data_IF_997094809607
#
_entry.id   IF_997094809607
#
_cell.length_a   1.000
_cell.length_b   1.000
_cell.length_c   1.000
_cell.angle_alpha   90.00
_cell.angle_beta   90.00
_cell.angle_gamma   90.00
#
_symmetry.space_group_name_H-M   'P 1'
#
loop_
_entity.id
_entity.type
_entity.pdbx_description
1 polymer ?
#
# COMPACT_ATOMS: atom_id res chain seq x y z
N UNK A 1 5.61 20.39 -13.67
CA UNK A 1 5.12 19.15 -13.13
C UNK A 1 5.51 18.60 -11.67
N UNK A 2 5.22 18.76 -10.53
CA UNK A 2 5.78 18.18 -9.21
C UNK A 2 5.36 16.58 -9.01
N UNK A 3 6.39 15.62 -8.61
CA UNK A 3 6.12 14.12 -8.54
C UNK A 3 5.53 14.75 -7.00
N UNK A 4 4.27 13.82 -6.58
CA UNK A 4 3.27 13.82 -5.65
C UNK A 4 3.59 12.15 -4.76
N UNK A 5 3.73 12.48 -3.72
CA UNK A 5 3.68 11.66 -2.83
C UNK A 5 3.19 11.32 -1.75
N UNK A 6 2.45 10.19 -1.59
CA UNK A 6 1.34 10.17 -0.47
C UNK A 6 0.71 8.58 -0.24
N UNK A 7 0.03 8.55 1.22
CA UNK A 7 -0.47 6.86 1.21
C UNK A 7 -1.86 6.60 0.79
N UNK A 8 -2.05 5.46 -0.03
CA UNK A 8 -3.50 4.90 0.12
C UNK A 8 -4.02 5.23 1.23
N UNK A 9 -4.09 4.44 2.27
CA UNK A 9 -4.68 4.88 3.57
C UNK A 9 -4.18 5.11 4.55
N UNK A 10 -4.83 6.01 4.85
CA UNK A 10 -4.40 6.22 6.43
C UNK A 10 -4.65 5.44 7.90
N UNK A 11 -3.40 5.04 8.48
CA UNK A 11 -3.79 3.95 9.77
C UNK A 11 -4.24 4.78 11.02
N UNK A 12 -3.98 5.88 11.03
CA UNK A 12 -4.88 6.49 12.21
C UNK A 12 -6.31 7.45 11.74
N UNK A 13 -6.32 7.57 11.00
CA UNK A 13 -7.99 8.25 10.61
C UNK A 13 -8.45 7.45 9.85
N UNK A 14 -8.23 5.77 9.39
CA UNK A 14 -9.30 4.75 9.20
C UNK A 14 -9.75 5.92 7.75
N UNK A 15 -8.91 6.49 7.32
CA UNK A 15 -9.72 7.04 5.49
C UNK A 15 -8.32 6.62 4.31
N UNK A 16 -9.43 6.31 3.40
CA UNK A 16 -8.57 5.93 2.41
C UNK A 16 -8.90 7.14 0.85
N UNK A 17 -7.95 6.98 -0.19
CA UNK A 17 -7.81 7.40 -1.32
C UNK A 17 -9.17 6.64 -1.65
N UNK A 18 -10.27 7.81 -2.24
CA UNK A 18 -11.57 7.12 -2.85
C UNK A 18 -11.19 6.54 -4.29
N UNK A 19 -10.54 6.64 -5.05
CA UNK A 19 -10.08 6.52 -6.24
C UNK A 19 -8.65 7.13 -6.73
N UNK A 20 -8.56 7.14 -8.39
CA UNK A 20 -7.40 7.47 -9.23
C UNK A 20 -7.78 8.76 -9.89
N UNK A 21 -8.99 8.86 -9.60
CA UNK A 21 -9.63 10.07 -10.99
C UNK A 21 -8.73 11.42 -10.72
N UNK A 22 -8.26 11.73 -9.52
CA UNK A 22 -7.87 12.91 -9.45
C UNK A 22 -6.19 13.05 -9.89
N UNK A 23 -5.69 11.99 -10.50
CA UNK A 23 -4.31 11.45 -11.00
C UNK A 23 -4.42 11.91 -12.44
N UNK A 24 -3.98 12.79 -13.17
CA UNK A 24 -3.92 12.87 -14.49
C UNK A 24 -3.25 11.89 -15.28
N UNK A 25 -3.67 11.56 -16.31
CA UNK A 25 -2.70 10.50 -17.36
C UNK A 25 -1.76 11.17 -17.54
N UNK A 26 -1.73 12.90 -18.40
CA UNK A 26 -0.64 13.29 -18.82
C UNK A 26 0.54 14.08 -18.21
N UNK A 27 0.17 13.57 -16.41
CA UNK A 27 1.10 14.29 -15.32
C UNK A 27 2.96 13.95 -16.06
N UNK A 28 3.77 14.66 -15.96
CA UNK A 28 4.77 14.89 -15.87
C UNK A 28 5.80 14.29 -14.67
N UNK A 29 5.63 14.82 -13.67
CA UNK A 29 5.60 13.95 -12.19
C UNK A 29 5.43 12.49 -12.56
N UNK A 30 5.94 12.58 -10.96
CA UNK A 30 5.62 10.82 -10.80
C UNK A 30 5.13 10.67 -9.76
N UNK A 31 4.00 10.08 -10.03
CA UNK A 31 3.03 9.23 -8.42
C UNK A 31 3.85 8.34 -7.65
N UNK A 32 4.01 8.53 -6.56
CA UNK A 32 4.56 8.12 -5.27
C UNK A 32 3.99 7.06 -4.19
N UNK A 33 3.55 5.96 -4.09
CA UNK A 33 2.42 5.58 -3.08
C UNK A 33 2.88 4.70 -2.64
N UNK A 34 2.60 4.45 -1.12
CA UNK A 34 2.66 3.52 -0.03
C UNK A 34 1.40 3.32 -0.19
N UNK A 35 1.43 1.96 -0.38
CA UNK A 35 0.29 1.08 -0.20
C UNK A 35 0.27 0.11 0.81
N UNK A 36 1.15 0.19 1.64
CA UNK A 36 1.06 -0.82 2.24
C UNK A 36 -0.14 -1.60 3.41
N UNK A 37 -1.31 -0.54 3.31
CA UNK A 37 -2.55 -1.30 3.68
C UNK A 37 -3.69 -1.20 3.11
N UNK A 38 -3.40 -1.55 1.76
CA UNK A 38 -4.18 -1.20 0.11
C UNK A 38 -3.72 -2.67 -0.26
N UNK A 39 -2.58 -2.73 -0.43
CA UNK A 39 -2.17 -4.06 -1.30
C UNK A 39 -2.88 -4.98 -0.68
N UNK A 40 -3.51 -6.05 -1.46
CA UNK A 40 -4.13 -7.35 -1.11
C UNK A 40 -5.83 -7.01 -0.92
N UNK A 41 -5.92 -5.51 -0.47
CA UNK A 41 -7.26 -5.19 0.06
C UNK A 41 -8.27 -4.63 -0.60
N UNK A 42 -7.29 -3.73 -1.60
CA UNK A 42 -8.20 -2.88 -2.40
C UNK A 42 -7.81 -2.44 -3.88
N UNK A 43 -8.76 -2.46 -4.71
CA UNK A 43 -8.28 -2.68 -6.40
C UNK A 43 -7.34 -0.54 -6.20
N UNK A 44 -6.44 -0.60 -7.11
CA UNK A 44 -5.42 -0.11 -7.13
C UNK A 44 -5.24 0.38 -8.71
N UNK A 45 -5.35 1.42 -8.92
CA UNK A 45 -4.78 2.27 -10.60
C UNK A 45 -3.68 1.93 -10.82
N UNK A 46 -3.43 0.73 -10.83
CA UNK A 46 -1.97 0.61 -11.62
C UNK A 46 -1.28 1.39 -12.34
N UNK A 47 -2.09 1.72 -13.43
CA UNK A 47 -1.61 2.38 -14.46
C UNK A 47 -1.59 3.95 -13.94
N UNK A 48 -1.33 4.24 -12.97
CA UNK A 48 -1.71 5.48 -12.75
C UNK A 48 -0.68 5.98 -11.39
N UNK A 49 -0.24 4.70 -11.09
CA UNK A 49 0.99 4.62 -10.16
C UNK A 49 2.15 4.72 -10.91
N UNK A 50 2.86 5.23 -10.89
CA UNK A 50 4.61 5.23 -11.68
C UNK A 50 5.58 4.56 -10.16
N UNK A 51 5.31 4.82 -8.87
CA UNK A 51 6.23 3.81 -7.22
C UNK A 51 5.20 3.28 -6.24
N UNK A 52 5.09 2.22 -6.48
CA UNK A 52 4.09 1.57 -5.32
C UNK A 52 4.95 0.81 -4.25
N UNK A 53 5.16 1.07 -2.65
CA UNK A 53 5.81 0.30 -1.82
C UNK A 53 4.81 -0.38 -0.77
N UNK A 54 5.11 -1.33 -0.63
CA UNK A 54 4.43 -1.96 0.55
C UNK A 54 4.81 -3.35 1.71
N UNK A 55 4.80 -3.73 2.61
CA UNK A 55 5.48 -4.36 3.32
C UNK A 55 4.44 -5.46 3.59
N UNK A 56 4.57 -7.11 4.11
CA UNK A 56 3.49 -8.08 4.28
C UNK A 56 3.25 -8.35 5.20
N UNK A 57 2.97 -7.28 6.44
CA UNK A 57 2.57 -7.49 8.22
C UNK A 57 0.75 -6.99 8.02
N UNK A 58 0.34 -6.54 6.62
CA UNK A 58 -1.10 -6.27 6.86
C UNK A 58 -2.36 -7.18 6.51
N UNK A 59 -2.57 -7.25 4.92
CA UNK A 59 -3.82 -8.40 4.85
C UNK A 59 -2.96 -9.21 4.29
N UNK A 60 -1.89 -9.81 4.56
CA UNK A 60 -1.30 -11.09 4.46
C UNK A 60 -0.83 -11.63 5.28
N UNK A 61 -1.08 -10.52 6.56
CA UNK A 61 -0.37 -11.40 8.07
C UNK A 61 0.92 -11.82 8.22
N UNK A 62 1.84 -11.11 7.41
CA UNK A 62 3.11 -11.39 7.26
C UNK A 62 3.59 -10.19 8.42
N UNK A 63 5.35 -10.92 8.30
CA UNK A 63 6.27 -10.20 9.24
C UNK A 63 6.11 -8.14 8.71
N UNK A 64 6.43 -7.42 9.52
CA UNK A 64 7.14 -6.58 8.67
C UNK A 64 8.20 -6.39 8.49
N UNK A 65 8.77 -7.35 7.54
CA UNK A 65 10.00 -7.59 7.56
C UNK A 65 10.22 -6.87 5.81
N UNK A 66 11.13 -7.28 4.93
CA UNK A 66 11.11 -7.03 3.39
C UNK A 66 10.01 -6.15 2.88
N UNK A 67 10.53 -5.11 2.73
CA UNK A 67 9.83 -3.83 1.47
C UNK A 67 9.82 -4.26 0.36
N UNK A 68 8.72 -4.30 -0.57
CA UNK A 68 8.40 -4.40 -1.52
C UNK A 68 8.48 -3.02 -2.48
N UNK A 69 8.76 -3.25 -3.79
CA UNK A 69 8.49 -2.07 -4.62
C UNK A 69 8.11 -2.47 -6.00
N UNK A 70 7.02 -1.80 -6.73
CA UNK A 70 6.86 -1.93 -8.18
C UNK A 70 7.41 -0.07 -8.41
N UNK A 71 7.86 -0.21 -9.82
CA UNK A 71 8.17 0.71 -10.34
C UNK A 71 7.41 1.05 -12.25
N UNK A 72 6.90 1.67 -12.48
CA UNK A 72 6.72 2.10 -13.77
C UNK A 72 7.71 1.98 -14.52
N UNK A 73 7.50 1.80 -16.05
CA UNK A 73 8.87 2.42 -16.78
C UNK A 73 9.12 3.62 -16.78
N UNK A 74 8.08 4.73 -16.62
CA UNK A 74 8.43 6.03 -16.26
C UNK A 74 9.53 6.50 -15.25
N UNK A 75 9.18 5.81 -14.04
CA UNK A 75 9.97 5.49 -12.74
C UNK A 75 11.30 5.55 -12.88
N UNK A 76 11.53 4.52 -13.46
CA UNK A 76 12.43 3.27 -14.27
C UNK A 76 13.56 4.59 -15.17
N UNK A 77 12.74 5.09 -16.14
CA UNK A 77 13.26 6.22 -16.98
C UNK A 77 13.92 7.27 -15.59
N UNK A 78 13.33 7.57 -15.21
CA UNK A 78 13.67 8.73 -13.58
C UNK A 78 14.61 8.28 -13.18
N UNK A 79 14.88 7.06 -12.72
CA UNK A 79 16.13 6.73 -11.65
C UNK A 79 17.75 6.84 -12.65
N UNK A 80 17.36 6.31 -14.46
CA UNK A 80 18.37 6.44 -14.67
C UNK A 80 18.92 7.61 -15.21
N UNK A 81 17.99 8.32 -15.49
CA UNK A 81 18.55 10.13 -15.99
C UNK A 81 19.23 10.75 -14.79
N UNK A 82 18.57 10.54 -13.61
CA UNK A 82 18.69 11.42 -12.77
C UNK A 82 20.37 11.08 -12.19
N UNK A 83 20.96 12.01 -11.51
CA UNK A 83 22.09 11.60 -10.81
C UNK A 83 21.94 12.22 -9.34
N UNK A 84 21.95 12.00 -8.41
CA UNK A 84 21.81 12.87 -6.94
C UNK A 84 23.22 13.54 -7.19
N UNK A 85 22.79 14.46 -6.21
CA UNK A 85 24.08 15.64 -6.03
C UNK A 85 24.86 14.96 -4.47
N UNK A 86 24.09 14.17 -3.88
CA UNK A 86 24.70 13.53 -2.53
C UNK A 86 25.16 11.95 -2.64
N UNK A 87 26.21 11.69 -2.11
CA UNK A 87 25.89 10.04 -1.86
C UNK A 87 24.99 9.65 -1.31
N UNK A 88 23.91 8.59 -1.98
CA UNK A 88 23.18 7.99 -1.07
C UNK A 88 23.46 6.53 -0.41
N UNK A 89 22.95 6.77 1.14
CA UNK A 89 23.21 4.93 1.66
C UNK A 89 23.39 3.60 0.81
N UNK A 90 23.84 2.34 0.68
CA UNK A 90 23.60 1.80 -0.10
C UNK A 90 21.79 0.96 0.01
N UNK A 91 21.48 1.15 0.96
CA UNK A 91 19.75 0.84 0.78
C UNK A 91 18.93 1.62 0.04
N UNK A 92 19.20 3.10 -0.36
CA UNK A 92 18.53 3.74 -1.34
C UNK A 92 18.62 3.83 -2.69
N UNK A 93 20.05 3.02 -3.00
CA UNK A 93 20.45 2.63 -4.38
C UNK A 93 19.86 2.17 -4.99
N UNK A 94 19.07 2.56 -6.04
CA UNK A 94 18.06 1.95 -7.04
C UNK A 94 19.01 1.81 -8.47
N UNK A 95 19.83 2.82 -8.72
CA UNK A 95 20.59 2.75 -9.75
C UNK A 95 22.03 2.69 -9.37
N UNK A 96 23.15 1.95 -10.25
CA UNK A 96 24.78 1.84 -10.81
C UNK A 96 24.64 2.33 -11.90
N UNK A 97 26.12 3.51 -11.87
CA UNK A 97 26.28 4.15 -13.32
C UNK A 97 25.46 4.27 -14.34
N UNK A 98 24.15 5.30 -14.23
CA UNK A 98 22.86 5.54 -14.53
C UNK A 98 21.92 4.27 -15.42
N UNK A 99 21.95 3.25 -14.59
CA UNK A 99 21.58 1.87 -14.80
C UNK A 99 20.04 1.56 -13.78
N UNK A 100 19.47 1.26 -13.71
CA UNK A 100 18.87 0.17 -12.99
C UNK A 100 19.50 -0.99 -12.21
N UNK A 101 19.23 -1.26 -11.12
CA UNK A 101 19.89 -2.46 -10.64
C UNK A 101 18.71 -3.58 -10.49
N UNK A 102 18.70 -4.20 -11.47
CA UNK A 102 17.78 -5.17 -12.26
C UNK A 102 17.83 -6.40 -11.10
N UNK A 103 18.98 -6.70 -10.13
CA UNK A 103 19.40 -7.50 -9.68
C UNK A 103 18.19 -7.72 -8.45
N UNK A 104 18.18 -6.93 -8.08
CA UNK A 104 16.78 -5.96 -6.63
C UNK A 104 15.65 -6.93 -6.92
N UNK A 105 15.45 -6.96 -8.15
CA UNK A 105 13.90 -7.37 -8.85
C UNK A 105 13.94 -8.60 -9.23
N UNK A 106 15.31 -9.64 -8.94
CA UNK A 106 15.94 -10.83 -9.54
C UNK A 106 15.86 -11.68 -8.01
N UNK A 107 15.65 -10.77 -6.81
CA UNK A 107 15.87 -11.34 -5.77
C UNK A 107 17.25 -11.13 -4.92
N UNK A 108 17.96 -10.41 -5.59
CA UNK A 108 19.49 -10.00 -4.77
C UNK A 108 19.31 -8.92 -3.85
N UNK A 109 19.51 -9.69 -2.52
CA UNK A 109 19.21 -8.37 -1.78
C UNK A 109 20.53 -7.70 -1.05
N UNK A 110 20.39 -6.79 -0.42
CA UNK A 110 21.12 -6.12 0.45
C UNK A 110 22.24 -6.67 1.80
N UNK A 111 21.15 -7.28 2.33
CA UNK A 111 21.68 -8.46 3.36
C UNK A 111 21.10 -10.04 3.15
N UNK A 112 21.26 -10.62 3.82
CA UNK A 112 20.48 -12.25 4.01
C UNK A 112 19.22 -11.92 4.86
N UNK A 113 18.36 -12.43 3.84
CA UNK A 113 17.05 -12.49 3.91
C UNK A 113 16.49 -13.03 5.47
N UNK A 114 15.43 -12.86 6.02
CA UNK A 114 14.99 -13.89 6.99
C UNK A 114 14.15 -15.09 6.18
N UNK A 115 14.60 -15.96 6.20
CA UNK A 115 13.88 -17.33 5.57
C UNK A 115 12.48 -17.52 6.40
N UNK A 116 12.37 -17.63 7.40
CA UNK A 116 11.21 -17.72 8.05
C UNK A 116 10.30 -16.80 7.23
N UNK A 117 10.40 -15.46 7.63
CA UNK A 117 9.43 -14.19 6.63
C UNK A 117 9.16 -14.45 5.80
N UNK A 118 10.16 -15.00 5.05
CA UNK A 118 10.02 -15.42 3.20
C UNK A 118 8.84 -17.23 3.17
N UNK A 119 9.03 -17.82 4.20
CA UNK A 119 7.99 -19.05 3.82
C UNK A 119 6.67 -18.54 4.24
N UNK A 120 6.47 -17.87 5.57
CA UNK A 120 5.24 -16.70 6.15
C UNK A 120 4.30 -16.74 4.69
N UNK A 121 5.26 -15.44 4.00
CA UNK A 121 4.99 -14.47 2.79
C UNK A 121 4.39 -15.82 1.66
N UNK A 122 5.48 -16.48 1.64
CA UNK A 122 4.41 -17.52 0.34
C UNK A 122 3.76 -18.41 0.91
N UNK A 123 3.54 -18.75 1.50
CA UNK A 123 2.63 -19.61 2.84
C UNK A 123 1.23 -18.90 2.49
N UNK A 124 1.36 -17.84 3.04
CA UNK A 124 -0.15 -16.64 2.48
C UNK A 124 -0.52 -16.42 1.37
N UNK A 125 1.08 -16.54 0.37
CA UNK A 125 0.11 -15.74 -1.01
C UNK A 125 -0.44 -17.26 -1.79
N UNK A 126 0.39 -18.70 -1.29
CA UNK A 126 -0.48 -19.82 -2.05
C UNK A 126 -1.88 -20.43 -1.33
N UNK A 127 -2.12 -19.62 0.43
CA UNK A 127 -3.26 -19.64 0.07
C UNK A 127 -4.02 -18.53 -0.29
N UNK A 128 -3.97 -17.17 -0.45
CA UNK A 128 -4.61 -16.59 -1.32
C UNK A 128 -5.02 -17.02 -2.20
N UNK A 129 -4.04 -17.51 -3.17
CA UNK A 129 -4.52 -18.16 -4.59
C UNK A 129 -5.23 -19.11 -4.16
N UNK A 130 -5.10 -20.21 -3.67
CA UNK A 130 -6.24 -21.51 -3.42
C UNK A 130 -7.56 -20.84 -3.35
N UNK A 131 -7.57 -19.34 -2.41
CA UNK A 131 -9.14 -18.90 -2.25
C UNK A 131 -9.58 -17.98 -3.02
N UNK A 132 -9.17 -18.08 -4.28
CA UNK A 132 -9.46 -17.38 -5.71
C UNK A 132 -8.74 -16.12 -5.54
N UNK A 133 -8.13 -15.94 -5.22
CA UNK A 133 -6.53 -14.67 -5.59
C UNK A 133 -6.88 -13.37 -5.18
N UNK A 134 -6.25 -12.27 -5.50
CA UNK A 134 -6.31 -11.11 -5.61
C UNK A 134 -8.55 -10.65 -4.83
N UNK A 135 -8.61 -10.79 -6.18
CA UNK A 135 -10.58 -10.64 -5.42
C UNK A 135 -11.08 -11.14 -4.51
N UNK A 136 -10.85 -12.30 -4.28
CA UNK A 136 -11.79 -12.94 -3.23
C UNK A 136 -10.80 -12.39 -1.83
N UNK A 137 -9.71 -11.83 -1.80
CA UNK A 137 -9.16 -11.12 -0.59
C UNK A 137 -9.47 -9.41 -0.38
N UNK A 138 -9.77 -8.77 -2.00
CA UNK A 138 -10.58 -7.66 -1.85
C UNK A 138 -12.32 -7.89 -1.05
N UNK A 139 -12.64 -8.84 -1.80
CA UNK A 139 -14.74 -9.35 -1.37
C UNK A 139 -14.35 -9.66 0.05
N UNK A 140 -13.68 -10.65 0.75
CA UNK A 140 -13.21 -10.12 2.37
C UNK A 140 -13.07 -9.44 3.16
N UNK A 141 -12.32 -8.18 2.21
CA UNK A 141 -11.80 -7.22 3.66
C UNK A 141 -13.30 -6.20 2.89
N UNK A 142 -13.80 -6.15 1.93
CA UNK A 142 -15.36 -5.56 1.76
C UNK A 142 -16.05 -5.86 2.84
N UNK A 143 -16.21 -7.35 3.02
CA UNK A 143 -17.62 -8.18 3.59
C UNK A 143 -17.05 -7.61 5.19
N UNK A 144 -16.19 -7.63 5.62
CA UNK A 144 -15.29 -7.24 6.58
C UNK A 144 -15.91 -6.17 7.20
N UNK A 145 -15.35 -4.86 6.41
CA UNK A 145 -15.85 -3.41 6.93
C UNK A 145 -17.60 -3.44 6.58
N UNK A 146 -17.98 -4.09 5.35
CA UNK A 146 -19.88 -4.10 5.65
C UNK A 146 -20.32 -4.76 7.05
N UNK A 147 -20.02 -5.68 7.59
CA UNK A 147 -19.81 -6.21 8.25
C UNK A 147 -20.12 -4.65 9.97
N UNK A 148 -19.09 -4.40 10.00
CA UNK A 148 -18.89 -3.54 10.96
C UNK A 148 -19.79 -2.05 10.73
N UNK A 149 -19.91 -1.99 9.69
CA UNK A 149 -20.71 -0.66 9.33
C UNK A 149 -22.45 -1.26 9.50
N UNK A 150 -22.50 -2.08 9.44
CA UNK A 150 -23.82 -2.39 9.44
C UNK A 150 -24.36 -2.96 11.54
N UNK A 151 -23.61 -3.03 11.76
CA UNK A 151 -22.98 -3.24 13.58
C UNK A 151 -23.49 -1.61 13.66
N UNK A 152 -22.80 -0.75 13.64
CA UNK A 152 -22.55 0.59 13.96
C UNK A 152 -23.98 1.21 13.62
N UNK A 153 -24.70 1.58 12.68
CA UNK A 153 -25.98 2.03 11.99
C UNK A 153 -26.80 2.14 12.57
N UNK A 154 -26.74 0.85 13.47
CA UNK A 154 -28.21 0.99 14.39
C UNK A 154 -27.39 1.57 15.84
N UNK A 155 -26.39 2.09 15.97
CA UNK A 155 -26.21 2.72 17.20
C UNK A 155 -25.71 4.24 17.28
N UNK A 156 -26.60 5.27 17.86
CA UNK A 156 -26.14 6.29 17.88
C UNK A 156 -25.20 6.96 18.62
N UNK A 157 -24.59 5.91 19.38
CA UNK A 157 -23.38 6.51 20.17
C UNK A 157 -21.98 6.16 19.53
N UNK A 158 -21.80 5.37 18.35
CA UNK A 158 -20.74 5.60 17.49
C UNK A 158 -20.91 5.63 15.96
N UNK A 159 -19.38 6.70 15.70
CA UNK A 159 -19.72 6.52 14.55
C UNK A 159 -18.26 6.76 13.64
N UNK A 160 -18.14 6.72 12.16
CA UNK A 160 -16.98 6.50 11.54
C UNK A 160 -15.99 7.94 11.65
N UNK A 161 -14.99 7.91 11.74
CA UNK A 161 -14.11 9.29 11.79
C UNK A 161 -14.09 9.55 9.95
N UNK A 162 -13.98 8.78 9.37
CA UNK A 162 -14.30 8.89 7.76
C UNK A 162 -16.23 8.71 7.38
N UNK A 163 -16.60 9.92 7.38
CA UNK A 163 -17.82 10.51 7.71
C UNK A 163 -18.32 9.98 5.99
N UNK A 164 -17.84 10.18 5.09
CA UNK A 164 -17.83 9.62 3.29
C UNK A 164 -17.64 7.93 3.73
N UNK A 165 -18.89 7.15 3.30
CA UNK A 165 -18.38 5.60 2.83
C UNK A 165 -17.43 5.22 1.63
N UNK A 166 -16.99 6.60 0.82
CA UNK A 166 -16.03 6.27 -0.19
C UNK A 166 -14.86 6.07 0.04
N UNK A 167 -14.72 7.06 1.36
CA UNK A 167 -12.99 7.53 2.01
C UNK A 167 -13.09 6.57 3.23
N UNK A 168 -13.69 5.86 3.10
CA UNK A 168 -13.85 4.25 4.57
C UNK A 168 -12.55 3.81 4.12
N UNK A 169 -11.69 3.26 5.01
CA UNK A 169 -10.73 2.58 4.67
C UNK A 169 -11.24 0.72 5.09
N UNK A 170 -11.33 -0.57 4.40
CA UNK A 170 -11.54 -1.57 4.47
C UNK A 170 -10.26 -2.71 5.63
N UNK A 171 -9.24 -1.51 5.79
CA UNK A 171 -7.91 -2.13 6.19
C UNK A 171 -7.98 -1.73 7.93
N UNK A 172 -8.00 -0.43 8.00
CA UNK A 172 -7.95 0.50 9.20
C UNK A 172 -9.17 1.15 9.63
N UNK A 173 -10.34 0.93 10.33
CA UNK A 173 -11.06 1.63 10.85
C UNK A 173 -10.85 2.87 12.18
N UNK A 174 -11.20 3.64 11.65
CA UNK A 174 -10.88 4.48 13.24
C UNK A 174 -12.74 5.08 13.93
N UNK A 175 -12.82 5.24 14.69
CA UNK A 175 -14.54 5.41 14.99
C UNK A 175 -14.67 6.59 16.39
N UNK A 176 -15.51 6.94 16.41
CA UNK A 176 -15.49 7.90 17.72
C UNK A 176 -17.13 7.32 18.80
N UNK A 177 -16.63 7.35 19.93
CA UNK A 177 -17.74 6.90 20.73
C UNK A 177 -18.06 8.15 21.95
N UNK A 178 -19.62 8.48 22.02
CA UNK A 178 -19.58 9.41 23.26
C UNK A 178 -19.46 9.06 24.46
N UNK A 179 -18.90 8.00 24.54
CA UNK A 179 -18.03 7.89 26.01
C UNK A 179 -16.75 7.98 25.93
N UNK A 180 -15.98 8.44 24.94
CA UNK A 180 -14.50 8.95 24.91
C UNK A 180 -14.83 10.55 25.09
N UNK A 181 -15.85 11.34 24.74
CA UNK A 181 -15.67 12.87 25.45
C UNK A 181 -15.61 12.98 26.95
N UNK A 182 -16.16 12.03 27.85
CA UNK A 182 -16.01 12.15 28.88
C UNK A 182 -15.12 11.44 30.28
N UNK A 183 -13.64 11.81 29.26
CA UNK A 183 -12.27 11.81 29.86
C UNK A 183 -11.32 12.88 29.69
#
# INVERSE_FOLDING_TARGET
SKDVVFTWNGTTSGAKVPNGDWIPEDREGLTICDATSAVFAMDLPWSKLDVVTWSWQKVMGGEAAHGMIVLSPKAVERIEIYSPSWPLPKIFRLAKGGNLITGIFEGATINTVSMICVEDALDGLLWAESIGGLDSLIDRSNKNLSAVESWARDRDWIDFLASDPAERSNTCLLYTSAAADEE
#
